data_IF_879387124698
#
_entry.id   IF_879387124698
#
_cell.length_a   1.000
_cell.length_b   1.000
_cell.length_c   1.000
_cell.angle_alpha   90.00
_cell.angle_beta   90.00
_cell.angle_gamma   90.00
#
_symmetry.space_group_name_H-M   'P 1'
#
loop_
_entity.id
_entity.type
_entity.pdbx_description
1 polymer ?
#
# COMPACT_ATOMS: atom_id res chain seq x y z
N UNK A 1 50.52 -24.21 -29.28
CA UNK A 1 49.90 -24.88 -27.67
C UNK A 1 49.38 -23.52 -27.52
N UNK A 2 47.88 -23.58 -26.74
CA UNK A 2 47.12 -22.38 -26.13
C UNK A 2 46.86 -22.72 -24.94
N UNK A 3 47.40 -21.80 -23.85
CA UNK A 3 46.79 -22.40 -22.54
C UNK A 3 45.66 -22.50 -22.16
N UNK A 4 44.87 -23.68 -21.45
CA UNK A 4 43.87 -23.85 -20.86
C UNK A 4 43.34 -22.46 -20.28
N UNK A 5 42.35 -22.09 -20.25
CA UNK A 5 41.91 -20.95 -19.64
C UNK A 5 40.99 -21.33 -18.06
N UNK A 6 41.71 -20.87 -16.83
CA UNK A 6 40.86 -21.11 -16.06
C UNK A 6 39.61 -20.91 -15.58
N UNK A 7 39.12 -22.39 -15.33
CA UNK A 7 37.69 -22.45 -15.04
C UNK A 7 36.64 -21.28 -14.52
N UNK A 8 35.86 -19.90 -15.04
CA UNK A 8 35.18 -18.85 -13.93
C UNK A 8 34.20 -20.11 -13.09
N UNK A 9 34.88 -19.28 -11.77
CA UNK A 9 34.09 -20.18 -10.57
C UNK A 9 32.87 -19.06 -10.47
N UNK A 10 31.68 -19.68 -11.12
CA UNK A 10 30.48 -18.39 -10.65
C UNK A 10 30.40 -18.85 -9.22
N UNK A 11 30.64 -17.65 -8.65
CA UNK A 11 29.67 -17.88 -7.23
C UNK A 11 28.79 -17.49 -7.32
N UNK A 12 28.15 -18.92 -7.05
CA UNK A 12 26.54 -18.53 -7.04
C UNK A 12 26.66 -17.96 -5.49
N UNK A 13 25.97 -16.39 -5.42
CA UNK A 13 25.74 -15.01 -4.47
C UNK A 13 24.88 -16.19 -3.87
N UNK A 14 24.68 -16.79 -2.86
CA UNK A 14 23.63 -16.96 -1.84
C UNK A 14 23.03 -16.45 -1.33
N UNK A 15 22.02 -15.91 -1.73
CA UNK A 15 20.60 -14.41 -1.66
C UNK A 15 21.07 -15.13 0.41
N UNK A 16 21.13 -14.25 0.72
CA UNK A 16 20.47 -14.44 2.40
C UNK A 16 19.21 -14.80 2.51
N UNK A 17 19.09 -15.45 3.71
CA UNK A 17 17.50 -16.07 3.62
C UNK A 17 16.87 -14.73 4.01
N UNK A 18 15.65 -15.09 3.47
CA UNK A 18 14.30 -14.26 3.93
C UNK A 18 14.24 -13.89 5.31
N UNK A 19 14.76 -12.48 6.00
CA UNK A 19 13.74 -12.41 7.23
C UNK A 19 12.39 -12.78 7.75
N UNK A 20 11.60 -12.32 6.52
CA UNK A 20 10.08 -12.76 6.64
C UNK A 20 10.04 -12.83 5.41
N UNK A 21 8.82 -13.55 5.24
CA UNK A 21 8.23 -14.02 4.23
C UNK A 21 6.63 -14.17 4.79
N UNK A 22 5.87 -13.12 3.62
CA UNK A 22 4.54 -13.10 3.38
C UNK A 22 3.70 -13.34 2.02
N UNK A 23 2.97 -13.99 1.52
CA UNK A 23 1.90 -14.29 0.96
C UNK A 23 1.15 -13.51 0.99
N UNK A 24 0.95 -12.96 -0.71
CA UNK A 24 -0.45 -11.75 -0.94
C UNK A 24 -1.53 -12.36 -1.54
N UNK A 25 -2.74 -12.18 -0.75
CA UNK A 25 -3.85 -12.66 -1.53
C UNK A 25 -4.73 -11.63 -1.73
N UNK A 26 -5.44 -11.99 -3.04
CA UNK A 26 -6.45 -10.90 -3.67
C UNK A 26 -7.82 -11.47 -3.29
N UNK A 27 -8.48 -10.81 -2.56
CA UNK A 27 -9.64 -11.32 -2.54
C UNK A 27 -11.06 -9.82 -3.49
N UNK A 28 -12.31 -10.80 -2.79
CA UNK A 28 -13.43 -10.01 -3.79
C UNK A 28 -13.09 -9.65 -5.11
N UNK A 29 -14.56 -9.40 -6.39
CA UNK A 29 -14.43 -8.91 -7.10
C UNK A 29 -13.37 -7.51 -7.31
N UNK A 30 -12.50 -7.35 -8.50
CA UNK A 30 -11.61 -6.30 -9.01
C UNK A 30 -10.29 -5.96 -7.63
N UNK A 31 -10.21 -6.86 -6.65
CA UNK A 31 -9.19 -6.57 -5.83
C UNK A 31 -9.55 -5.57 -4.44
N UNK A 32 -11.26 -5.47 -4.22
CA UNK A 32 -11.58 -4.87 -3.28
C UNK A 32 -10.67 -4.71 -2.18
N UNK A 33 -10.45 -6.54 -1.51
CA UNK A 33 -9.12 -6.79 -0.67
C UNK A 33 -8.73 -7.28 -0.95
N UNK A 34 -7.64 -7.17 -0.02
CA UNK A 34 -5.72 -8.48 0.11
C UNK A 34 -6.02 -8.11 1.51
N UNK A 35 -4.61 -9.21 1.36
CA UNK A 35 -4.37 -9.72 2.41
C UNK A 35 -3.14 -10.29 2.33
N UNK A 36 -2.04 -9.98 3.43
CA UNK A 36 -0.88 -10.05 3.25
C UNK A 36 -0.78 -12.05 4.96
N UNK A 37 -0.60 -12.70 4.75
CA UNK A 37 -0.23 -13.70 5.17
C UNK A 37 1.00 -14.88 5.32
N UNK A 38 1.64 -14.87 6.61
CA UNK A 38 3.23 -16.04 6.94
C UNK A 38 2.40 -17.42 5.80
N UNK A 39 1.27 -17.67 5.91
CA UNK A 39 0.95 -19.26 5.09
C UNK A 39 -0.38 -18.95 4.76
N UNK A 40 -0.82 -19.78 4.10
CA UNK A 40 -2.36 -20.03 3.42
C UNK A 40 -3.57 -20.09 4.65
N UNK A 41 -2.90 -20.88 5.92
CA UNK A 41 -3.79 -20.89 6.81
C UNK A 41 -4.03 -20.21 8.25
N UNK A 42 -3.13 -19.25 8.08
CA UNK A 42 -3.10 -18.08 9.08
C UNK A 42 -3.88 -16.93 8.72
N UNK A 43 -3.57 -16.71 10.18
CA UNK A 43 -4.81 -14.99 10.38
C UNK A 43 -3.63 -14.12 9.69
N UNK A 44 -4.97 -13.31 8.56
CA UNK A 44 -3.77 -11.87 7.92
C UNK A 44 -3.07 -11.17 9.19
N UNK A 45 -1.69 -10.95 8.98
CA UNK A 45 -0.87 -9.83 9.51
C UNK A 45 -1.08 -8.88 9.16
N UNK A 46 -1.51 -8.57 7.92
CA UNK A 46 -1.85 -7.38 7.20
C UNK A 46 -2.94 -7.52 6.37
N UNK A 47 -3.90 -6.47 6.40
CA UNK A 47 -5.25 -6.75 5.78
C UNK A 47 -5.44 -4.77 4.72
N UNK A 48 -5.71 -4.83 3.89
CA UNK A 48 -5.57 -3.64 2.53
C UNK A 48 -7.66 -3.54 1.94
N UNK A 49 -7.55 -2.62 2.29
CA UNK A 49 -9.24 -2.32 1.97
C UNK A 49 -9.45 -1.31 0.85
N UNK A 50 -8.95 -1.77 -0.81
CA UNK A 50 -8.69 -1.15 -1.76
C UNK A 50 -10.08 -0.61 -2.21
N UNK A 51 -10.29 0.73 -2.38
CA UNK A 51 -11.95 1.44 -2.81
C UNK A 51 -11.85 1.03 -4.30
N UNK A 52 -11.82 0.06 -5.17
CA UNK A 52 -12.36 -0.08 -6.61
C UNK A 52 -13.48 -0.54 -6.94
N UNK A 53 -14.03 -0.15 -7.93
CA UNK A 53 -13.50 0.87 -9.08
C UNK A 53 -13.69 2.30 -8.30
N UNK A 54 -13.05 3.31 -8.49
CA UNK A 54 -12.81 4.63 -8.60
C UNK A 54 -12.99 5.55 -10.18
N UNK A 55 -14.06 6.71 -10.27
CA UNK A 55 -14.44 7.48 -11.39
C UNK A 55 -13.09 8.01 -11.34
N UNK A 56 -12.77 8.97 -9.97
CA UNK A 56 -11.45 9.84 -9.81
C UNK A 56 -10.24 9.44 -9.47
N UNK A 57 -8.91 10.03 -9.63
CA UNK A 57 -8.01 9.68 -8.69
C UNK A 57 -8.32 9.90 -7.15
N UNK A 58 -9.08 11.09 -6.80
CA UNK A 58 -8.95 11.86 -5.39
C UNK A 58 -9.95 10.40 -4.48
N UNK A 59 -10.74 9.59 -5.59
CA UNK A 59 -11.50 9.16 -4.85
C UNK A 59 -10.68 7.59 -4.49
N UNK A 60 -9.79 7.22 -4.48
CA UNK A 60 -8.92 5.90 -4.36
C UNK A 60 -7.84 6.56 -2.88
N UNK A 61 -8.28 5.50 -1.97
CA UNK A 61 -8.27 5.84 -0.67
C UNK A 61 -7.80 4.76 -0.53
N UNK A 62 -7.16 3.78 -0.46
CA UNK A 62 -6.68 2.47 0.14
C UNK A 62 -6.29 2.84 1.82
N UNK A 63 -7.39 1.81 2.58
CA UNK A 63 -6.26 1.27 3.89
C UNK A 63 -5.87 0.13 4.36
N UNK A 64 -5.01 0.83 4.85
CA UNK A 64 -3.97 -0.27 5.17
C UNK A 64 -4.16 -0.89 7.21
N UNK A 65 -4.32 -2.12 7.57
CA UNK A 65 -4.44 -2.62 8.83
C UNK A 65 -3.31 -3.32 9.29
N UNK A 66 -2.98 -2.96 10.31
CA UNK A 66 -2.49 -4.20 10.97
C UNK A 66 -3.49 -5.24 11.79
N UNK A 67 -3.38 -6.64 11.15
CA UNK A 67 -4.37 -7.48 11.77
C UNK A 67 -4.91 -8.15 10.28
N UNK A 68 -5.95 -8.49 10.97
CA UNK A 68 -6.88 -9.26 9.43
C UNK A 68 -7.81 -8.67 9.40
N UNK A 69 -8.96 -8.85 8.69
CA UNK A 69 -10.23 -8.25 8.04
C UNK A 69 -10.82 -7.53 9.06
N UNK A 70 -11.00 -6.01 9.07
CA UNK A 70 -11.31 -5.60 10.44
C UNK A 70 -12.93 -5.45 10.64
N UNK A 71 -13.45 -6.00 9.66
CA UNK A 71 -14.77 -6.57 9.69
C UNK A 71 -15.51 -7.52 10.22
N UNK A 72 -14.41 -8.58 10.72
CA UNK A 72 -14.59 -9.41 11.55
C UNK A 72 -13.55 -9.74 12.63
N UNK A 73 -12.38 -8.75 13.09
CA UNK A 73 -11.40 -9.01 13.76
C UNK A 73 -11.39 -7.36 14.23
N UNK A 74 -11.94 -7.21 15.72
CA UNK A 74 -11.89 -5.62 16.29
C UNK A 74 -10.60 -5.15 16.62
N UNK A 75 -9.66 -6.26 16.64
CA UNK A 75 -7.88 -5.80 17.45
C UNK A 75 -7.17 -5.21 16.34
N UNK A 76 -8.18 -6.00 14.94
CA UNK A 76 -7.28 -4.93 13.21
C UNK A 76 -7.29 -3.84 13.15
N UNK A 77 -5.98 -2.64 13.67
CA UNK A 77 -5.75 -1.47 13.72
C UNK A 77 -5.55 -0.66 12.08
N UNK A 78 -6.14 0.41 12.17
CA UNK A 78 -5.42 1.04 10.29
C UNK A 78 -4.28 1.63 11.02
N UNK A 79 -3.19 1.48 10.21
CA UNK A 79 -1.77 1.90 10.38
C UNK A 79 -1.33 2.65 9.24
N UNK A 80 -2.25 2.54 8.16
CA UNK A 80 -1.86 3.14 7.09
C UNK A 80 -3.06 4.02 6.01
N UNK A 81 -2.84 4.89 5.35
CA UNK A 81 -3.75 5.23 4.31
C UNK A 81 -3.42 5.99 3.43
N UNK A 82 -3.37 5.83 2.19
CA UNK A 82 -2.83 6.05 0.74
C UNK A 82 -4.00 7.20 0.14
N UNK A 83 -3.62 8.35 -0.57
CA UNK A 83 -4.49 8.81 -1.60
C UNK A 83 -3.46 9.22 -3.08
N UNK A 84 -3.79 8.73 -4.07
CA UNK A 84 -3.72 9.27 -5.12
C UNK A 84 -4.03 10.65 -5.76
N UNK A 85 -2.20 11.45 -6.15
CA UNK A 85 -2.44 12.57 -6.30
C UNK A 85 -2.18 13.10 -8.05
N UNK A 86 -1.61 11.39 -8.63
CA UNK A 86 -2.01 11.43 -10.18
C UNK A 86 -1.78 10.40 -10.82
N UNK A 87 -1.79 9.88 -11.91
CA UNK A 87 -2.51 8.80 -12.67
C UNK A 87 -1.19 7.66 -11.94
N UNK A 88 -1.45 7.24 -11.39
CA UNK A 88 -1.00 5.77 -10.83
C UNK A 88 0.53 6.35 -10.49
N UNK A 89 1.31 7.47 -10.64
CA UNK A 89 2.63 7.95 -10.75
C UNK A 89 2.93 8.46 -9.13
N UNK A 90 1.86 8.80 -8.71
CA UNK A 90 1.91 9.74 -7.26
C UNK A 90 1.51 9.50 -6.28
N UNK A 91 1.68 9.06 -5.15
CA UNK A 91 1.00 8.63 -4.16
C UNK A 91 1.40 9.61 -2.75
N UNK A 92 0.17 9.92 -2.03
CA UNK A 92 0.67 10.52 -0.60
C UNK A 92 0.35 9.10 -0.09
N UNK A 93 1.01 9.18 1.54
CA UNK A 93 0.64 7.95 2.12
C UNK A 93 0.91 8.68 3.82
N UNK A 94 -0.22 8.22 4.73
CA UNK A 94 0.52 8.42 5.76
C UNK A 94 0.08 7.45 6.78
N UNK A 95 1.08 7.19 7.82
CA UNK A 95 1.59 5.61 8.08
C UNK A 95 1.94 5.76 9.28
N UNK A 96 1.31 5.19 10.10
CA UNK A 96 1.83 5.11 12.09
C UNK A 96 0.21 4.77 12.66
N UNK A 97 -0.05 4.43 13.86
CA UNK A 97 -1.20 3.98 14.57
C UNK A 97 -2.05 5.21 14.64
N UNK A 98 -1.69 6.37 14.55
CA UNK A 98 -2.75 7.73 14.52
C UNK A 98 -3.43 7.55 13.13
N UNK A 99 -2.87 6.95 12.44
CA UNK A 99 -4.25 6.66 11.13
C UNK A 99 -5.34 6.30 11.64
N UNK A 100 -5.76 5.42 12.71
CA UNK A 100 -6.65 4.58 13.01
C UNK A 100 -8.09 5.73 13.61
N UNK A 101 -7.22 7.04 14.69
CA UNK A 101 -8.07 8.19 15.19
C UNK A 101 -8.07 8.94 14.34
N UNK A 102 -7.55 9.58 13.56
CA UNK A 102 -7.71 10.40 12.47
C UNK A 102 -9.18 9.68 11.44
N UNK A 103 -9.27 8.15 11.27
CA UNK A 103 -10.57 7.65 10.88
C UNK A 103 -11.46 7.95 11.67
N UNK A 104 -11.13 7.30 12.66
CA UNK A 104 -12.13 7.82 13.83
C UNK A 104 -13.23 9.10 13.97
N UNK A 105 -12.38 9.92 13.69
CA UNK A 105 -12.47 11.39 14.44
C UNK A 105 -13.38 11.69 12.50
N UNK A 106 -12.93 11.47 11.36
CA UNK A 106 -13.35 11.93 10.26
C UNK A 106 -14.70 11.12 10.15
N UNK A 107 -15.42 10.19 10.74
CA UNK A 107 -16.51 9.38 10.97
C UNK A 107 -17.42 10.18 11.77
N UNK A 108 -16.53 10.81 13.43
CA UNK A 108 -17.29 11.28 14.01
C UNK A 108 -17.96 12.32 13.72
N UNK A 109 -17.02 13.14 12.67
CA UNK A 109 -17.39 14.64 12.03
C UNK A 109 -18.57 14.33 10.98
N UNK A 110 -18.78 13.29 10.61
CA UNK A 110 -19.15 12.62 8.92
C UNK A 110 -20.78 12.64 10.57
N UNK A 111 -20.40 11.75 11.26
CA UNK A 111 -22.13 11.73 11.65
C UNK A 111 -22.63 13.18 12.19
N UNK A 112 -21.82 13.70 13.25
CA UNK A 112 -22.49 15.34 13.36
C UNK A 112 -22.69 16.09 12.38
N UNK A 113 -22.28 16.17 11.31
CA UNK A 113 -22.79 16.96 10.02
C UNK A 113 -23.80 16.41 9.72
N UNK A 114 -23.54 14.96 9.47
CA UNK A 114 -24.67 14.08 8.68
C UNK A 114 -26.66 14.51 9.32
N UNK A 115 -26.39 14.41 11.20
CA UNK A 115 -27.18 14.63 12.06
C UNK A 115 -27.70 16.32 12.00
N UNK A 116 -26.98 17.10 11.74
CA UNK A 116 -26.89 18.50 11.75
C UNK A 116 -28.02 18.87 10.35
N UNK A 117 -27.17 18.02 8.99
CA UNK A 117 -28.22 18.66 7.62
C UNK A 117 -29.43 17.76 7.58
N UNK A 118 -29.17 16.83 8.88
CA UNK A 118 -30.67 16.36 8.92
C UNK A 118 -31.67 17.20 9.85
N UNK A 119 -31.48 17.27 10.91
CA UNK A 119 -32.31 18.72 11.85
C UNK A 119 -32.55 19.86 10.79
N UNK A 120 -31.56 19.88 10.00
CA UNK A 120 -31.80 21.70 9.65
C UNK A 120 -32.79 21.31 8.05
N UNK A 121 -33.02 20.02 7.51
CA UNK A 121 -33.95 19.18 6.65
C UNK A 121 -35.56 19.15 7.39
N UNK A 122 -35.52 18.58 8.51
CA UNK A 122 -36.70 18.19 9.34
C UNK A 122 -37.40 19.87 9.69
N UNK A 123 -36.38 21.00 10.24
CA UNK A 123 -36.57 21.91 10.48
C UNK A 123 -37.50 23.12 9.07
N UNK A 124 -36.83 22.16 8.21
CA UNK A 124 -37.47 23.17 6.81
C UNK A 124 -39.08 22.56 6.51
N UNK A 125 -38.73 21.26 6.46
CA UNK A 125 -40.68 20.88 6.67
C UNK A 125 -41.46 20.60 7.66
N UNK A 126 -41.51 22.19 8.96
CA UNK A 126 -41.82 21.91 10.20
C UNK A 126 -42.03 20.80 10.83
N UNK A 127 -40.97 19.83 10.46
CA UNK A 127 -41.18 18.14 11.74
C UNK A 127 -40.29 18.51 12.88
N UNK A 128 -40.90 18.22 14.02
CA UNK A 128 -40.35 18.53 15.43
C UNK A 128 -38.92 17.57 15.35
N UNK A 129 -38.28 18.07 15.90
CA UNK A 129 -36.63 17.59 15.71
C UNK A 129 -36.63 16.27 16.57
N UNK A 130 -35.56 15.40 16.22
CA UNK A 130 -35.33 14.31 16.87
C UNK A 130 -33.41 13.87 17.39
N UNK A 131 -34.02 13.48 18.79
CA UNK A 131 -32.82 13.18 19.31
C UNK A 131 -31.63 12.22 18.49
N UNK A 132 -30.43 12.36 18.75
CA UNK A 132 -29.34 11.35 17.81
C UNK A 132 -29.58 10.36 18.17
N UNK A 133 -30.36 9.11 17.35
CA UNK A 133 -29.80 7.86 17.95
C UNK A 133 -28.96 6.96 18.54
N UNK A 134 -27.66 7.52 18.16
CA UNK A 134 -26.29 7.33 19.18
C UNK A 134 -25.79 8.51 19.65
N UNK A 135 -24.90 8.77 20.74
CA UNK A 135 -24.39 9.84 20.94
C UNK A 135 -23.52 10.05 20.04
N UNK A 136 -23.54 11.60 19.99
CA UNK A 136 -22.37 11.87 19.20
C UNK A 136 -21.00 12.43 19.54
N UNK A 137 -20.20 11.02 19.95
CA UNK A 137 -18.88 11.16 20.29
C UNK A 137 -17.88 12.51 19.34
N UNK A 138 -17.55 13.59 20.68
CA UNK A 138 -16.54 14.70 20.15
C UNK A 138 -15.12 13.92 19.68
N UNK A 139 -14.59 15.45 18.69
CA UNK A 139 -13.58 14.39 18.40
C UNK A 139 -12.30 15.10 19.37
N UNK A 140 -11.56 13.68 19.07
CA UNK A 140 -10.32 12.90 20.25
C UNK A 140 -9.54 13.77 19.65
N UNK A 141 -8.05 13.82 20.44
CA UNK A 141 -6.76 13.90 19.89
C UNK A 141 -6.00 13.31 19.73
N UNK A 142 -5.02 13.40 18.18
CA UNK A 142 -4.73 11.99 17.74
C UNK A 142 -3.57 11.63 18.65
N UNK A 143 -3.28 10.96 19.42
CA UNK A 143 -2.11 10.39 20.20
C UNK A 143 -1.23 9.02 19.90
N UNK A 144 -1.73 9.00 18.82
CA UNK A 144 -0.73 7.95 17.92
C UNK A 144 0.29 8.36 17.04
N UNK A 145 1.47 7.78 16.35
CA UNK A 145 2.20 8.49 15.25
C UNK A 145 1.69 8.44 14.34
N UNK A 146 2.05 9.36 13.33
CA UNK A 146 1.50 9.52 11.74
C UNK A 146 1.97 10.65 11.31
N UNK A 147 3.08 9.92 10.29
CA UNK A 147 4.33 10.06 9.38
C UNK A 147 3.61 10.16 7.85
N UNK A 148 4.14 11.17 7.07
CA UNK A 148 3.59 11.14 6.05
C UNK A 148 4.96 10.59 5.14
N UNK A 149 4.42 10.46 4.62
CA UNK A 149 5.71 9.38 3.10
C UNK A 149 4.91 9.93 1.71
N UNK A 150 5.74 10.02 0.97
CA UNK A 150 5.70 10.49 -0.35
C UNK A 150 6.17 9.43 -1.23
N UNK A 151 5.33 8.87 -2.03
CA UNK A 151 5.89 7.51 -3.23
C UNK A 151 5.66 8.07 -4.62
N UNK A 152 6.78 8.38 -5.38
CA UNK A 152 6.34 8.95 -6.91
C UNK A 152 7.26 8.01 -7.70
N UNK A 153 7.10 7.86 -9.03
CA UNK A 153 7.41 7.37 -10.30
C UNK A 153 8.59 8.28 -10.85
N UNK A 154 9.73 7.73 -10.57
CA UNK A 154 10.85 8.32 -11.09
C UNK A 154 10.57 9.07 -12.47
N UNK A 155 10.18 8.71 -13.76
CA UNK A 155 9.55 8.74 -14.75
C UNK A 155 8.33 8.22 -15.25
N UNK A 156 7.52 8.93 -16.34
CA UNK A 156 6.30 8.08 -16.23
C UNK A 156 5.96 6.96 -16.79
N UNK A 157 7.19 6.80 -17.60
CA UNK A 157 7.71 5.07 -18.58
C UNK A 157 8.48 4.31 -17.56
N UNK A 158 9.18 4.81 -16.16
CA UNK A 158 9.98 3.74 -15.36
C UNK A 158 9.07 2.85 -14.66
N UNK A 159 9.21 2.12 -14.35
CA UNK A 159 8.81 0.96 -13.49
C UNK A 159 9.09 1.57 -11.85
N UNK A 160 9.81 2.58 -11.42
CA UNK A 160 10.33 2.98 -10.61
C UNK A 160 9.76 3.98 -9.27
N UNK A 161 9.56 3.32 -8.52
CA UNK A 161 8.65 3.59 -7.57
C UNK A 161 9.55 4.02 -6.26
N UNK A 162 9.61 5.18 -6.44
CA UNK A 162 10.53 6.05 -4.94
C UNK A 162 10.02 6.49 -3.61
N UNK A 163 10.24 6.32 -2.88
CA UNK A 163 9.84 6.72 -1.28
C UNK A 163 10.58 7.21 -0.20
N UNK A 164 10.88 7.57 0.66
CA UNK A 164 11.42 7.95 1.48
C UNK A 164 10.74 7.99 2.89
N UNK A 165 11.43 7.18 3.97
CA UNK A 165 10.99 6.68 5.38
C UNK A 165 12.33 7.41 6.09
N UNK A 166 12.57 8.57 7.16
CA UNK A 166 13.65 8.52 8.16
C UNK A 166 14.86 8.99 7.16
N UNK A 167 14.53 10.13 6.05
CA UNK A 167 15.76 10.54 5.25
C UNK A 167 16.26 9.47 4.34
N UNK A 168 15.99 7.87 4.60
CA UNK A 168 16.54 7.57 3.69
C UNK A 168 15.43 6.84 2.27
N UNK A 169 16.18 7.16 0.69
CA UNK A 169 14.94 6.74 -0.43
C UNK A 169 14.72 5.38 -0.61
N UNK A 170 14.06 4.74 -0.61
CA UNK A 170 13.96 3.34 -0.87
C UNK A 170 13.00 3.48 -2.43
N UNK A 171 13.37 2.21 -3.42
CA UNK A 171 13.18 2.17 -4.67
C UNK A 171 12.14 1.07 -5.32
N UNK A 172 11.44 1.00 -5.43
CA UNK A 172 10.70 -0.24 -6.05
C UNK A 172 10.80 -0.13 -7.15
N UNK A 173 11.77 -1.29 -8.13
CA UNK A 173 12.29 -1.65 -9.18
C UNK A 173 11.44 -3.01 -10.05
N UNK A 174 10.90 -2.70 -10.96
CA UNK A 174 10.65 -4.54 -11.81
C UNK A 174 11.74 -5.02 -12.12
N UNK A 175 11.94 -6.16 -11.58
CA UNK A 175 12.82 -7.21 -12.42
C UNK A 175 12.15 -8.03 -13.46
N UNK A 176 13.66 -8.60 -14.38
CA UNK A 176 13.16 -9.32 -15.10
C UNK A 176 13.89 -10.65 -14.76
N UNK A 177 14.57 -10.80 -13.51
CA UNK A 177 15.95 -11.50 -12.84
C UNK A 177 14.88 -12.90 -12.34
N UNK A 178 13.79 -13.07 -12.13
CA UNK A 178 12.89 -14.37 -11.81
C UNK A 178 12.64 -15.51 -12.86
N UNK A 179 12.54 -14.37 -14.00
CA UNK A 179 11.96 -15.59 -15.39
C UNK A 179 13.22 -16.80 -15.37
N UNK A 180 12.56 -17.71 -15.40
CA UNK A 180 13.52 -18.73 -16.29
C UNK A 180 12.97 -18.83 -17.83
N UNK A 181 14.04 -19.08 -18.87
CA UNK A 181 13.81 -19.79 -19.80
C UNK A 181 13.29 -18.53 -20.88
N UNK A 182 13.07 -18.81 -22.37
CA UNK A 182 12.86 -17.99 -23.57
C UNK A 182 11.90 -16.73 -23.46
N UNK A 183 11.26 -16.88 -22.77
CA UNK A 183 10.24 -15.34 -22.67
C UNK A 183 10.99 -14.35 -21.92
N UNK A 184 12.37 -14.73 -21.17
CA UNK A 184 13.07 -13.18 -20.62
C UNK A 184 13.28 -12.07 -21.38
N UNK A 185 13.47 -12.04 -22.52
CA UNK A 185 13.46 -10.91 -23.84
C UNK A 185 11.80 -10.37 -23.61
N UNK A 186 11.44 -10.39 -23.04
CA UNK A 186 9.91 -9.81 -23.76
C UNK A 186 9.41 -8.47 -22.20
N UNK A 187 9.81 -7.78 -22.71
CA UNK A 187 9.43 -6.45 -21.91
C UNK A 187 7.65 -6.31 -21.48
N UNK A 188 7.55 -6.77 -20.45
CA UNK A 188 6.20 -6.86 -19.88
C UNK A 188 5.83 -7.53 -18.92
N UNK A 189 6.36 -8.89 -18.82
CA UNK A 189 5.39 -9.50 -18.19
C UNK A 189 5.94 -10.30 -16.70
N UNK A 190 6.26 -10.19 -16.43
CA UNK A 190 7.13 -10.18 -14.79
C UNK A 190 6.36 -8.79 -13.80
N UNK A 191 5.76 -9.45 -12.80
CA UNK A 191 5.24 -8.52 -11.46
C UNK A 191 6.45 -8.39 -11.03
N UNK A 192 7.56 -9.30 -11.02
CA UNK A 192 8.26 -8.82 -9.44
C UNK A 192 9.09 -7.80 -9.39
N UNK A 193 9.46 -7.52 -8.19
CA UNK A 193 9.47 -6.34 -7.87
C UNK A 193 11.01 -6.79 -6.89
N UNK A 194 12.00 -5.85 -6.93
CA UNK A 194 12.77 -5.67 -5.76
C UNK A 194 12.65 -4.03 -4.95
N UNK A 195 12.65 -4.14 -3.86
CA UNK A 195 13.24 -2.91 -3.13
C UNK A 195 14.43 -2.58 -2.55
N UNK A 196 15.25 -1.51 -3.41
CA UNK A 196 16.60 -1.42 -2.83
C UNK A 196 16.73 -0.32 -2.46
N UNK A 197 17.60 -0.20 -1.19
CA UNK A 197 17.84 1.12 -0.44
C UNK A 197 19.03 1.81 -1.06
N UNK A 198 18.94 3.08 -0.41
CA UNK A 198 19.78 4.23 -0.98
C UNK A 198 21.48 3.37 -1.23
N UNK A 199 22.34 2.56 -0.57
CA UNK A 199 23.40 1.81 -1.13
C UNK A 199 23.35 0.90 -1.81
N UNK A 200 22.17 0.56 -2.66
CA UNK A 200 21.97 -0.38 -3.42
C UNK A 200 21.67 -2.32 -3.14
N UNK A 201 21.46 -1.59 -1.70
CA UNK A 201 21.36 -3.29 -1.17
C UNK A 201 19.45 -3.33 -1.51
N UNK A 202 19.39 -5.07 -1.54
CA UNK A 202 18.28 -5.50 -2.00
C UNK A 202 17.66 -5.53 -0.55
N UNK A 203 16.73 -4.94 -0.06
CA UNK A 203 15.76 -5.05 1.33
C UNK A 203 14.80 -5.98 0.91
N UNK A 204 14.13 -6.06 -0.14
CA UNK A 204 12.37 -6.94 -0.24
C UNK A 204 12.65 -7.07 -1.38
N UNK A 205 12.23 -8.42 -1.42
CA UNK A 205 11.86 -8.94 -3.29
C UNK A 205 10.38 -9.14 -2.98
N UNK A 206 9.39 -8.83 -4.32
CA UNK A 206 8.43 -9.34 -4.51
C UNK A 206 8.23 -10.41 -5.77
N UNK A 207 7.83 -11.65 -5.50
CA UNK A 207 7.37 -12.79 -6.51
C UNK A 207 6.51 -12.74 -7.19
N UNK A 208 5.72 -12.37 -8.14
CA UNK A 208 4.41 -12.78 -8.45
C UNK A 208 4.44 -14.27 -8.99
N UNK A 209 3.28 -14.98 -8.12
CA UNK A 209 3.01 -16.13 -9.22
C UNK A 209 2.44 -16.46 -9.90
N UNK A 210 3.25 -16.93 -11.24
CA UNK A 210 3.35 -17.36 -12.53
C UNK A 210 1.68 -17.48 -13.15
N UNK A 211 1.01 -18.27 -12.20
CA UNK A 211 -0.31 -18.99 -12.34
C UNK A 211 -1.61 -17.96 -11.71
N UNK A 212 -0.74 -16.77 -10.92
CA UNK A 212 -1.91 -15.92 -10.11
C UNK A 212 -3.21 -15.93 -10.77
N UNK A 213 -3.50 -15.78 -12.02
CA UNK A 213 -4.40 -15.06 -12.63
C UNK A 213 -5.19 -16.67 -12.83
N UNK A 214 -4.87 -17.93 -13.05
CA UNK A 214 -4.86 -19.16 -13.72
C UNK A 214 -5.46 -19.87 -12.79
N UNK A 215 -5.08 -19.74 -10.90
CA UNK A 215 -5.21 -20.64 -9.78
C UNK A 215 -6.79 -20.32 -9.46
N UNK A 216 -6.88 -21.53 -8.98
CA UNK A 216 -8.63 -21.29 -8.22
C UNK A 216 -8.16 -20.19 -7.29
N UNK A 217 -8.97 -19.84 -6.70
CA UNK A 217 -9.34 -19.38 -5.29
C UNK A 217 -9.33 -20.40 -4.09
N UNK A 218 -8.59 -20.43 -3.64
CA UNK A 218 -8.47 -20.94 -1.87
C UNK A 218 -9.44 -20.44 -1.27
N UNK A 219 -10.26 -21.89 -0.54
CA UNK A 219 -11.45 -21.89 0.39
C UNK A 219 -11.37 -22.00 2.09
N UNK A 220 -11.56 -21.31 2.36
CA UNK A 220 -11.21 -21.52 3.96
C UNK A 220 -13.03 -21.35 4.72
N UNK A 221 -12.42 -22.27 5.55
CA UNK A 221 -13.85 -23.06 6.17
C UNK A 221 -14.91 -21.82 6.77
N UNK A 222 -14.61 -20.97 7.26
CA UNK A 222 -14.92 -19.75 7.78
C UNK A 222 -15.05 -18.26 7.28
N UNK A 223 -15.44 -17.01 7.90
CA UNK A 223 -14.47 -16.11 7.78
C UNK A 223 -13.65 -15.77 8.92
N UNK A 224 -12.89 -15.03 8.41
CA UNK A 224 -12.93 -13.94 7.77
C UNK A 224 -12.70 -13.76 6.43
N UNK A 225 -11.92 -15.10 5.96
CA UNK A 225 -11.45 -15.41 5.10
C UNK A 225 -11.97 -16.17 3.71
N UNK A 226 -13.03 -16.52 3.66
CA UNK A 226 -13.89 -17.76 3.08
C UNK A 226 -12.99 -17.50 1.52
N UNK A 227 -13.09 -17.01 0.77
CA UNK A 227 -12.17 -16.94 -0.50
C UNK A 227 -10.98 -16.57 -1.10
N UNK A 228 -9.74 -16.48 -1.15
CA UNK A 228 -8.85 -15.93 -1.30
C UNK A 228 -8.24 -16.23 -2.45
N UNK A 229 -7.37 -15.75 -3.76
CA UNK A 229 -6.56 -15.85 -4.82
C UNK A 229 -5.22 -15.36 -4.44
N UNK A 230 -3.96 -16.53 -4.42
CA UNK A 230 -2.75 -16.28 -4.41
C UNK A 230 -2.01 -15.44 -4.98
N UNK A 231 -1.89 -14.13 -4.92
CA UNK A 231 -1.27 -13.40 -5.92
C UNK A 231 0.65 -13.42 -6.18
N UNK A 232 0.76 -13.98 -5.04
CA UNK A 232 2.74 -13.71 -5.19
C UNK A 232 3.24 -13.82 -3.88
N UNK A 233 4.51 -13.63 -3.10
CA UNK A 233 5.32 -13.46 -2.29
C UNK A 233 5.95 -12.74 -2.25
N UNK A 234 5.88 -11.72 -0.63
CA UNK A 234 6.70 -10.80 -0.28
C UNK A 234 8.15 -11.42 0.48
N UNK A 235 9.52 -11.22 0.02
CA UNK A 235 10.39 -12.16 1.10
C UNK A 235 10.88 -10.65 1.69
N UNK A 236 11.20 -10.37 2.39
CA UNK A 236 11.99 -9.27 2.99
C UNK A 236 13.82 -9.97 3.96
N UNK A 237 14.49 -9.34 3.36
CA UNK A 237 15.75 -9.17 4.12
C UNK A 237 16.60 -8.40 4.84
N UNK A 238 15.86 -7.57 4.93
CA UNK A 238 16.78 -6.39 5.86
C UNK A 238 15.71 -5.74 6.37
N UNK A 239 15.18 -5.00 7.66
CA UNK A 239 14.48 -4.52 8.18
C UNK A 239 15.71 -3.31 8.72
N UNK A 240 16.15 -2.47 8.10
CA UNK A 240 16.54 -1.02 8.78
C UNK A 240 15.68 -0.51 9.94
N UNK A 241 16.50 -0.31 10.90
CA UNK A 241 16.07 0.67 12.40
C UNK A 241 15.84 2.33 10.82
N UNK A 242 14.60 2.49 11.81
CA UNK A 242 13.76 3.33 11.61
C UNK A 242 13.97 4.65 12.57
N UNK A 243 15.19 5.56 12.29
CA UNK A 243 15.29 6.54 13.58
C UNK A 243 14.37 7.37 13.44
N UNK A 244 13.50 7.46 14.37
CA UNK A 244 12.13 8.19 14.22
C UNK A 244 12.67 10.12 14.48
N UNK A 245 14.07 9.52 15.34
CA UNK A 245 13.97 11.15 15.68
C UNK A 245 14.65 11.46 14.12
N UNK A 246 15.56 11.21 12.86
CA UNK A 246 15.45 12.03 11.62
C UNK A 246 13.66 12.53 11.44
N UNK A 247 13.16 12.06 11.24
CA UNK A 247 11.65 12.31 11.19
C UNK A 247 11.53 13.13 11.94
N UNK A 248 11.38 13.15 13.46
CA UNK A 248 11.02 14.48 14.07
C UNK A 248 11.61 16.06 14.03
N UNK A 249 13.35 15.65 13.21
CA UNK A 249 14.19 16.69 13.46
C UNK A 249 13.80 17.44 12.24
N UNK A 250 13.27 16.79 10.92
CA UNK A 250 12.99 17.15 9.39
C UNK A 250 11.27 17.61 10.21
N UNK A 251 10.30 17.14 10.81
CA UNK A 251 9.34 17.73 11.26
C UNK A 251 9.46 18.80 11.44
N UNK A 252 10.60 19.46 12.69
CA UNK A 252 10.42 20.84 13.27
C UNK A 252 10.76 22.02 11.90
N UNK A 253 11.96 21.06 10.93
CA UNK A 253 12.21 21.80 9.90
C UNK A 253 10.99 22.50 9.00
N UNK A 254 10.25 21.48 8.39
CA UNK A 254 9.47 21.83 7.45
C UNK A 254 7.87 22.47 8.17
N UNK A 255 7.83 22.40 9.81
CA UNK A 255 6.73 23.27 10.45
C UNK A 255 7.26 24.83 10.50
N UNK A 256 8.39 25.53 10.39
CA UNK A 256 9.17 26.34 10.02
C UNK A 256 8.73 27.04 9.17
N UNK A 257 8.94 26.16 8.28
CA UNK A 257 9.07 26.69 6.31
C UNK A 257 7.86 26.52 5.69
N UNK A 258 6.95 25.99 6.32
CA UNK A 258 5.84 25.46 4.62
C UNK A 258 4.28 26.04 5.16
N UNK A 259 4.00 26.57 3.59
CA UNK A 259 2.16 26.83 3.20
C UNK A 259 1.76 25.19 3.62
N UNK A 260 1.84 24.26 3.72
CA UNK A 260 1.19 22.90 3.93
C UNK A 260 0.86 22.71 5.21
N UNK A 261 -0.79 23.78 5.29
CA UNK A 261 -1.30 23.04 6.97
C UNK A 261 -1.88 21.46 6.88
N UNK A 262 -1.32 20.52 6.13
CA UNK A 262 -1.97 19.23 5.89
C UNK A 262 -0.91 18.19 6.43
N UNK A 263 0.03 18.45 6.51
CA UNK A 263 1.19 18.17 7.14
C UNK A 263 1.42 18.81 8.44
N UNK A 264 1.56 19.91 8.95
CA UNK A 264 2.16 20.43 10.26
C UNK A 264 0.70 20.14 11.35
N UNK A 265 -0.76 19.53 10.59
CA UNK A 265 -1.23 19.12 12.00
C UNK A 265 -1.46 17.22 12.37
N UNK A 266 -0.18 16.71 11.84
CA UNK A 266 0.41 15.27 12.41
C UNK A 266 0.79 15.37 13.25
N UNK A 267 0.40 13.97 14.06
CA UNK A 267 1.27 13.79 15.26
C UNK A 267 2.57 12.99 15.01
N UNK A 268 3.46 13.35 15.08
CA UNK A 268 5.17 12.86 14.70
C UNK A 268 5.65 13.05 15.76
N UNK A 269 4.98 13.05 17.41
CA UNK A 269 5.33 12.45 18.92
C UNK A 269 4.96 11.17 19.07
N UNK A 270 4.37 10.96 18.73
CA UNK A 270 2.95 10.20 19.05
C UNK A 270 3.84 8.76 18.80
N UNK A 271 3.13 7.66 20.04
CA UNK A 271 4.03 6.46 20.06
C UNK A 271 3.60 5.56 18.73
N UNK A 272 4.25 4.16 18.37
CA UNK A 272 3.93 3.59 17.95
C UNK A 272 4.13 2.01 18.18
N UNK A 273 3.35 1.23 17.85
CA UNK A 273 3.15 -0.17 18.51
C UNK A 273 3.48 -1.61 17.75
N UNK A 274 4.23 -0.86 16.34
CA UNK A 274 4.42 -1.96 14.98
C UNK A 274 6.14 -1.24 14.93
N UNK A 275 6.21 -2.48 13.75
CA UNK A 275 7.50 -1.92 12.78
C UNK A 275 7.42 -0.78 12.03
N UNK A 276 8.08 0.53 11.98
CA UNK A 276 7.15 1.33 10.64
C UNK A 276 8.05 1.01 9.47
N UNK A 277 8.90 0.57 9.16
CA UNK A 277 9.73 0.51 8.34
C UNK A 277 9.28 -1.02 7.80
N UNK A 278 8.63 -2.06 8.46
CA UNK A 278 8.26 -3.42 7.65
C UNK A 278 6.43 -3.14 7.34
N UNK A 279 6.14 -2.28 7.79
CA UNK A 279 4.45 -1.71 7.40
C UNK A 279 4.96 -0.79 6.30
N UNK A 280 5.69 0.10 5.80
CA UNK A 280 6.30 1.01 4.95
C UNK A 280 6.63 -0.17 3.77
N UNK A 281 7.41 -0.99 3.85
CA UNK A 281 7.60 -2.07 2.98
C UNK A 281 6.58 -2.78 2.60
N UNK A 282 5.49 -3.22 3.19
CA UNK A 282 4.20 -4.52 2.73
C UNK A 282 3.40 -3.43 2.53
N UNK A 283 3.23 -2.37 2.49
CA UNK A 283 1.80 -1.35 2.01
C UNK A 283 2.53 -1.05 0.99
N UNK A 284 3.84 -0.30 0.56
CA UNK A 284 4.61 -0.02 -0.44
C UNK A 284 4.67 -0.82 -1.66
N UNK A 285 5.27 -2.09 -1.07
CA UNK A 285 4.59 -2.87 -2.07
C UNK A 285 3.61 -3.12 -2.81
N UNK A 286 2.46 -3.29 -1.80
CA UNK A 286 1.28 -3.89 -2.48
C UNK A 286 0.69 -2.13 -3.18
N UNK A 287 0.91 -1.04 -2.71
CA UNK A 287 0.81 0.03 -3.88
C UNK A 287 1.77 0.19 -5.24
N UNK A 288 2.50 -0.65 -5.08
CA UNK A 288 3.63 -1.18 -6.67
C UNK A 288 2.84 -1.82 -7.59
N UNK A 289 2.21 -3.16 -6.96
CA UNK A 289 1.59 -4.07 -7.97
C UNK A 289 0.26 -3.66 -8.11
N UNK A 290 -0.49 -2.64 -7.46
CA UNK A 290 -1.67 -2.01 -8.17
C UNK A 290 -1.54 -0.98 -8.82
N UNK A 291 -0.41 -0.57 -9.29
CA UNK A 291 -0.03 0.67 -9.51
C UNK A 291 0.47 -0.12 -10.97
N UNK A 292 1.18 -1.02 -11.22
CA UNK A 292 1.44 -1.73 -12.14
C UNK A 292 0.33 -2.33 -12.71
N UNK A 293 -0.29 -3.19 -12.50
CA UNK A 293 -1.48 -3.84 -12.59
C UNK A 293 -2.19 -3.06 -13.41
N UNK A 294 -2.87 -1.58 -12.61
CA UNK A 294 -3.92 -0.92 -13.28
C UNK A 294 -3.18 0.09 -14.57
N UNK A 295 -1.94 0.21 -14.12
CA UNK A 295 -1.34 0.59 -15.68
C UNK A 295 -1.14 0.02 -16.85
N UNK A 296 -1.13 -1.24 -17.01
CA UNK A 296 -1.58 -1.69 -17.90
C UNK A 296 -2.41 -1.81 -18.56
N UNK A 297 -3.82 -2.42 -17.62
CA UNK A 297 -4.92 -2.11 -18.23
C UNK A 297 -5.41 -0.75 -19.06
N UNK A 298 -4.94 0.33 -18.40
CA UNK A 298 -5.00 1.77 -19.14
C UNK A 298 -4.51 1.78 -20.32
N UNK A 299 -3.15 1.19 -20.67
CA UNK A 299 -2.57 1.22 -21.76
C UNK A 299 -3.04 0.77 -22.86
N UNK A 300 -3.63 -0.21 -22.69
CA UNK A 300 -4.42 -1.04 -23.86
C UNK A 300 -5.65 -0.42 -23.90
N UNK A 301 -6.48 0.09 -22.67
CA UNK A 301 -7.40 1.12 -22.90
C UNK A 301 -7.54 2.25 -24.39
N UNK A 302 -5.61 2.49 -23.76
CA UNK A 302 -5.65 3.99 -24.76
C UNK A 302 -5.51 3.37 -26.35
N UNK A 303 -4.38 2.28 -26.39
CA UNK A 303 -3.92 1.70 -27.13
C UNK A 303 -5.24 1.60 -28.49
N UNK A 304 -6.25 0.91 -27.64
CA UNK A 304 -7.60 0.59 -28.24
C UNK A 304 -8.39 1.77 -28.88
N UNK A 305 -8.43 2.36 -27.79
CA UNK A 305 -9.08 4.51 -28.29
C UNK A 305 -8.39 4.52 -29.52
N UNK A 306 -6.62 4.67 -29.43
CA UNK A 306 -6.41 5.07 -30.69
C UNK A 306 -6.36 4.14 -31.91
N UNK A 307 -6.26 2.96 -31.70
CA UNK A 307 -6.49 1.81 -32.58
C UNK A 307 -8.04 1.78 -33.64
N UNK A 308 -9.00 2.18 -32.73
CA UNK A 308 -10.75 2.75 -33.22
C UNK A 308 -10.46 3.96 -33.87
N UNK A 309 -9.73 5.34 -33.68
CA UNK A 309 -9.58 6.18 -34.48
C UNK A 309 -8.68 6.56 -35.43
N UNK A 310 -7.68 5.21 -35.91
CA UNK A 310 -7.05 5.09 -36.72
C UNK A 310 -7.55 3.89 -37.95
N UNK A 311 -8.58 3.45 -37.25
CA UNK A 311 -9.52 3.09 -38.40
C UNK A 311 -10.81 3.11 -38.86
N UNK A 312 -11.22 4.33 -38.99
CA UNK A 312 -11.87 5.14 -39.69
C UNK A 312 -11.00 6.10 -40.54
#
# INVERSE_FOLDING_TARGET
>A
MADPKPPMVHHASTSPDPVKTLQLYRRLAFGRKHLFTASGSDPAEYFVVNPVPQRHAAQWRPIFYRGDNPKYTPSSKAVARARRTSMWNSFRIELGDGVHEIMENKRRKKERNSYKTKQKFRKWFCMSPTPPKKELEEHQEVKGLVVPVKMKRSRLLTRTLKWELAGREYRWTGTREFRSGWTKPWKGVSHDLKLIDPDGTVVATFEKDRWASYRRSEKSEGPPNRKKSLLGSLHIFSMPECDISHIRANAVEVSQNSKNKETAKLNLMGPHSGNLTEESIVFTCWMAIEAEHRLRYKILDLLEEIGESFGE
#
